data_IF_826258807532
#
_entry.id   IF_826258807532
#
_cell.length_a   1.000
_cell.length_b   1.000
_cell.length_c   1.000
_cell.angle_alpha   90.00
_cell.angle_beta   90.00
_cell.angle_gamma   90.00
#
_symmetry.space_group_name_H-M   'P 1'
#
loop_
_entity.id
_entity.type
_entity.pdbx_description
1 polymer ?
#
# COMPACT_ATOMS: atom_id res chain seq x y z
N UNK A 1 -47.44 -26.57 27.97
CA UNK A 1 -46.68 -26.09 29.36
C UNK A 1 -45.66 -26.23 29.13
N UNK A 2 -44.18 -25.03 29.11
CA UNK A 2 -42.94 -25.39 29.42
C UNK A 2 -41.79 -24.60 28.58
N UNK A 3 -41.97 -23.99 28.56
CA UNK A 3 -40.95 -22.89 28.21
C UNK A 3 -39.59 -22.96 28.47
N UNK A 4 -38.68 -23.36 28.34
CA UNK A 4 -37.16 -23.50 28.04
C UNK A 4 -36.39 -22.46 27.60
N UNK A 5 -36.37 -21.62 28.64
CA UNK A 5 -34.95 -20.23 28.49
C UNK A 5 -33.39 -20.83 28.11
N UNK A 6 -33.59 -20.39 27.02
CA UNK A 6 -31.33 -20.87 27.29
C UNK A 6 -30.78 -19.49 27.19
N UNK A 7 -30.15 -19.22 28.15
CA UNK A 7 -29.26 -18.04 28.54
C UNK A 7 -28.01 -18.28 28.04
N UNK A 8 -27.59 -17.29 27.27
CA UNK A 8 -26.50 -17.21 26.22
C UNK A 8 -25.21 -16.68 27.43
N UNK A 9 -24.20 -17.01 27.49
CA UNK A 9 -23.33 -17.24 28.48
C UNK A 9 -22.03 -16.07 27.73
N UNK A 10 -22.61 -14.76 28.59
CA UNK A 10 -21.03 -13.80 28.04
C UNK A 10 -19.71 -14.09 28.55
N UNK A 11 -18.86 -14.65 27.65
CA UNK A 11 -17.53 -14.77 27.69
C UNK A 11 -17.11 -13.23 28.36
N UNK A 12 -17.13 -13.12 29.29
CA UNK A 12 -15.66 -12.30 29.70
C UNK A 12 -14.59 -13.00 29.44
N UNK A 13 -13.55 -12.36 28.78
CA UNK A 13 -12.13 -13.05 28.90
C UNK A 13 -11.43 -12.02 30.14
N UNK A 14 -11.67 -13.08 31.16
CA UNK A 14 -10.77 -13.13 32.19
C UNK A 14 -9.04 -13.32 31.52
N UNK A 15 -8.04 -12.39 32.40
CA UNK A 15 -6.80 -11.99 32.15
C UNK A 15 -6.37 -12.93 32.87
N UNK A 16 -5.54 -13.91 32.09
CA UNK A 16 -4.62 -15.37 32.78
C UNK A 16 -3.71 -14.28 33.45
N UNK A 17 -3.50 -14.87 34.91
CA UNK A 17 -2.48 -14.43 35.63
C UNK A 17 -1.13 -15.40 35.03
N UNK A 18 -0.31 -14.71 34.11
CA UNK A 18 0.64 -15.12 33.59
C UNK A 18 1.79 -14.94 34.41
N UNK A 19 2.32 -15.52 35.07
CA UNK A 19 3.53 -16.23 36.07
C UNK A 19 4.80 -15.27 34.88
N UNK A 20 5.52 -14.48 36.47
CA UNK A 20 6.38 -13.47 35.15
C UNK A 20 7.75 -13.76 35.04
N UNK A 21 7.60 -15.21 35.57
CA UNK A 21 9.06 -16.13 34.99
C UNK A 21 8.96 -16.94 33.64
N UNK A 22 7.58 -16.86 33.58
CA UNK A 22 7.53 -17.73 32.25
C UNK A 22 6.75 -17.19 31.13
N UNK A 23 7.71 -16.24 30.39
CA UNK A 23 6.88 -15.44 29.25
C UNK A 23 7.46 -15.62 28.61
N UNK A 24 6.68 -16.32 27.29
CA UNK A 24 7.15 -16.61 25.63
C UNK A 24 7.40 -15.33 24.91
N UNK A 25 7.80 -15.05 23.97
CA UNK A 25 8.15 -14.11 23.31
C UNK A 25 6.99 -13.92 22.18
N UNK A 26 5.93 -15.06 21.82
CA UNK A 26 4.68 -15.04 21.33
C UNK A 26 3.80 -14.54 21.92
N UNK A 27 3.64 -14.06 23.86
CA UNK A 27 3.00 -13.66 24.63
C UNK A 27 2.88 -12.03 24.99
N UNK A 28 4.83 -11.89 24.29
CA UNK A 28 4.95 -10.26 24.97
C UNK A 28 4.75 -9.53 23.34
N UNK A 29 4.00 -9.81 21.99
CA UNK A 29 2.75 -9.06 21.02
C UNK A 29 1.98 -8.38 21.84
N UNK A 30 0.94 -9.16 22.55
CA UNK A 30 -0.26 -8.44 22.94
C UNK A 30 -0.38 -7.89 24.14
N UNK A 31 0.59 -7.57 25.08
CA UNK A 31 0.90 -6.75 26.05
C UNK A 31 0.87 -5.20 26.14
N UNK A 32 1.73 -5.01 25.14
CA UNK A 32 1.83 -3.38 24.91
C UNK A 32 0.60 -2.77 23.65
N UNK A 33 -0.36 -3.62 23.24
CA UNK A 33 -1.61 -2.97 23.04
C UNK A 33 -2.46 -2.70 23.99
N UNK A 34 -2.60 -3.37 24.94
CA UNK A 34 -3.42 -3.33 25.93
C UNK A 34 -3.33 -1.96 26.87
N UNK A 35 -2.03 -1.79 27.60
CA UNK A 35 -1.25 -0.34 27.83
C UNK A 35 -2.02 1.02 27.36
N UNK A 36 -2.64 1.04 25.70
CA UNK A 36 -2.68 2.01 25.25
C UNK A 36 -4.14 2.39 25.33
N UNK A 37 -4.20 3.32 26.59
CA UNK A 37 -5.46 3.94 27.15
C UNK A 37 -5.85 5.01 25.78
N UNK A 38 -7.55 4.63 25.87
CA UNK A 38 -7.80 5.64 24.57
C UNK A 38 -7.62 6.78 25.13
N UNK A 39 -6.37 7.30 24.52
CA UNK A 39 -6.21 8.94 24.26
C UNK A 39 -7.36 9.62 23.71
N UNK A 40 -7.62 10.83 24.78
CA UNK A 40 -9.13 11.26 24.73
C UNK A 40 -8.81 12.07 23.24
N UNK A 41 -8.37 11.92 22.31
CA UNK A 41 -8.45 12.75 21.16
C UNK A 41 -9.79 14.02 21.06
N UNK A 42 -9.68 15.39 21.63
CA UNK A 42 -10.19 16.06 21.52
C UNK A 42 -11.22 15.99 19.88
N UNK A 43 -12.79 15.61 19.67
CA UNK A 43 -13.73 15.92 18.66
C UNK A 43 -13.35 17.38 18.28
N UNK A 44 -12.71 17.49 16.99
CA UNK A 44 -12.88 19.01 16.40
C UNK A 44 -14.16 18.43 15.76
N UNK A 45 -15.18 19.09 16.24
CA UNK A 45 -16.62 19.75 15.78
C UNK A 45 -16.03 20.05 14.08
N UNK A 46 -16.26 19.64 13.06
CA UNK A 46 -16.09 20.00 11.40
C UNK A 46 -17.05 20.78 11.68
N UNK A 47 -17.68 22.44 11.49
CA UNK A 47 -18.22 23.26 11.49
C UNK A 47 -18.79 22.77 10.14
N UNK A 48 -20.50 22.59 9.64
CA UNK A 48 -20.63 22.30 8.22
C UNK A 48 -20.55 23.67 7.68
N UNK A 49 -19.68 24.24 6.85
CA UNK A 49 -19.74 25.23 6.19
C UNK A 49 -20.51 24.65 4.62
N UNK A 50 -21.70 24.78 4.91
CA UNK A 50 -22.37 24.86 3.57
C UNK A 50 -22.15 26.11 2.54
N UNK A 51 -21.05 26.03 1.91
CA UNK A 51 -20.73 27.15 1.74
C UNK A 51 -20.23 26.66 0.08
N UNK A 52 -20.31 26.74 -0.89
CA UNK A 52 -20.03 26.59 -2.29
C UNK A 52 -18.86 27.57 -2.37
N UNK A 53 -17.42 26.47 -2.14
CA UNK A 53 -16.41 27.41 -2.88
C UNK A 53 -15.29 26.35 -2.93
N UNK A 54 -15.17 25.47 -4.50
CA UNK A 54 -14.26 24.36 -4.26
C UNK A 54 -13.25 25.12 -4.10
N UNK A 55 -12.42 25.07 -2.84
CA UNK A 55 -11.24 25.15 -2.68
C UNK A 55 -10.41 23.88 -2.39
N UNK A 56 -10.31 23.45 -3.35
CA UNK A 56 -8.99 22.06 -3.27
C UNK A 56 -7.50 22.96 -2.71
N UNK A 57 -7.11 22.09 -1.17
CA UNK A 57 -6.41 22.18 -0.97
C UNK A 57 -4.95 21.88 -0.88
N UNK A 58 -5.17 21.23 -2.47
CA UNK A 58 -4.28 20.63 -3.30
C UNK A 58 -3.52 21.79 -3.82
N UNK A 59 -3.94 23.31 -3.88
CA UNK A 59 -3.16 24.31 -4.43
C UNK A 59 -2.58 24.54 -3.40
N UNK A 60 -2.38 24.84 -1.85
CA UNK A 60 -1.64 25.16 -0.86
C UNK A 60 -0.36 25.15 -0.60
N UNK A 61 -0.45 23.54 -1.00
CA UNK A 61 1.34 23.21 -0.69
C UNK A 61 1.33 22.19 -2.35
N UNK A 62 2.29 22.35 -2.62
CA UNK A 62 2.75 21.89 -4.16
C UNK A 62 3.80 20.47 -3.05
N UNK A 63 3.39 19.12 -3.16
CA UNK A 63 4.57 18.50 -2.61
C UNK A 63 5.46 18.39 -3.47
N UNK A 64 6.45 18.91 -2.97
CA UNK A 64 8.11 18.96 -3.82
C UNK A 64 8.45 17.35 -3.75
N UNK A 65 8.02 16.77 -2.84
CA UNK A 65 8.36 15.02 -2.85
C UNK A 65 7.92 14.40 -3.89
N UNK A 66 6.78 14.87 -4.19
CA UNK A 66 6.16 13.73 -5.74
C UNK A 66 7.11 14.24 -6.77
N UNK A 67 7.84 15.10 -7.22
CA UNK A 67 8.65 15.41 -7.84
C UNK A 67 9.82 15.00 -7.91
N UNK A 68 10.47 14.50 -6.61
CA UNK A 68 11.58 14.12 -6.76
C UNK A 68 12.47 12.92 -7.65
N UNK A 69 13.24 13.49 -9.14
CA UNK A 69 13.98 13.00 -10.04
C UNK A 69 12.94 13.19 -11.41
N UNK A 70 12.10 13.53 -11.17
CA UNK A 70 11.41 14.52 -12.72
C UNK A 70 11.86 14.91 -13.11
N UNK A 71 12.85 14.64 -13.96
CA UNK A 71 13.94 15.70 -14.95
C UNK A 71 15.42 15.34 -14.94
N UNK A 72 15.66 14.87 -13.64
CA UNK A 72 17.12 14.54 -13.71
C UNK A 72 17.78 13.70 -15.06
N UNK A 73 18.29 14.23 -15.93
CA UNK A 73 19.04 13.82 -17.11
C UNK A 73 19.94 12.54 -16.21
N UNK A 74 20.67 11.75 -16.64
CA UNK A 74 21.58 10.50 -15.89
C UNK A 74 23.21 11.33 -16.47
N UNK A 75 23.60 11.68 -15.86
CA UNK A 75 25.32 11.92 -16.03
C UNK A 75 25.59 11.10 -17.06
N UNK A 76 26.17 11.67 -18.04
CA UNK A 76 27.29 11.89 -19.38
C UNK A 76 28.07 11.07 -19.01
N UNK A 77 28.46 10.73 -17.58
CA UNK A 77 30.22 9.90 -16.98
C UNK A 77 29.62 8.54 -17.79
N UNK A 78 31.16 8.13 -17.74
CA UNK A 78 31.61 6.86 -18.10
C UNK A 78 31.06 5.61 -16.94
N UNK A 79 30.68 5.71 -16.08
CA UNK A 79 30.46 5.35 -14.57
C UNK A 79 28.89 5.27 -14.69
N UNK A 80 28.43 6.40 -14.82
CA UNK A 80 26.46 5.95 -15.16
C UNK A 80 26.48 5.65 -16.54
N UNK A 81 27.14 5.26 -17.43
CA UNK A 81 27.10 4.34 -18.41
C UNK A 81 27.19 2.88 -18.05
N UNK A 82 27.88 2.78 -17.19
CA UNK A 82 28.44 1.35 -16.69
C UNK A 82 26.62 1.13 -15.60
N UNK A 83 26.37 1.97 -15.20
CA UNK A 83 25.13 1.56 -14.32
C UNK A 83 24.19 1.52 -15.18
N UNK A 84 24.02 1.95 -16.07
CA UNK A 84 22.78 1.86 -17.39
C UNK A 84 22.60 0.91 -18.03
N UNK A 85 23.72 0.35 -17.87
CA UNK A 85 23.63 -1.13 -18.76
C UNK A 85 23.12 -1.67 -17.98
N UNK A 86 22.30 -2.16 -18.46
CA UNK A 86 20.94 -2.73 -18.69
C UNK A 86 21.48 -3.95 -17.73
N UNK A 87 21.30 -4.62 -16.94
CA UNK A 87 21.01 -6.02 -16.67
C UNK A 87 21.32 -7.11 -17.90
N UNK A 88 22.71 -7.75 -17.86
CA UNK A 88 22.84 -8.63 -19.15
C UNK A 88 21.39 -9.41 -19.74
N UNK A 89 21.19 -9.56 -21.18
CA UNK A 89 20.30 -9.86 -21.49
C UNK A 89 19.65 -11.31 -20.89
N UNK A 90 20.47 -12.00 -20.48
CA UNK A 90 20.66 -13.54 -19.65
C UNK A 90 20.17 -13.27 -18.35
N UNK A 91 19.78 -12.09 -17.71
CA UNK A 91 18.89 -12.20 -16.07
C UNK A 91 17.41 -11.31 -16.86
N UNK A 92 17.62 -10.54 -18.08
CA UNK A 92 16.00 -10.23 -18.12
C UNK A 92 15.34 -11.47 -18.77
N UNK A 93 16.00 -12.35 -19.77
CA UNK A 93 14.92 -13.86 -20.25
C UNK A 93 14.55 -14.26 -19.06
N UNK A 94 15.12 -14.57 -17.60
CA UNK A 94 15.40 -14.95 -16.56
C UNK A 94 14.32 -13.97 -15.81
N UNK A 95 14.04 -13.07 -15.68
CA UNK A 95 12.95 -12.07 -15.19
C UNK A 95 11.35 -11.53 -16.12
N UNK A 96 11.39 -12.16 -17.70
CA UNK A 96 10.30 -12.71 -18.33
C UNK A 96 9.28 -13.27 -17.92
N UNK A 97 9.82 -14.21 -16.77
CA UNK A 97 8.65 -15.23 -16.61
C UNK A 97 8.84 -15.41 -14.92
N UNK A 98 9.44 -14.20 -14.51
CA UNK A 98 8.63 -14.15 -13.42
C UNK A 98 7.98 -13.09 -13.09
N UNK A 99 6.66 -13.30 -11.86
CA UNK A 99 4.81 -12.87 -12.38
C UNK A 99 5.14 -11.60 -11.55
N UNK A 100 6.54 -11.22 -11.50
CA UNK A 100 6.73 -9.68 -10.62
C UNK A 100 7.26 -8.69 -11.74
N UNK A 101 7.39 -9.07 -12.91
CA UNK A 101 7.96 -8.08 -13.93
C UNK A 101 6.70 -7.69 -14.83
N UNK A 102 5.95 -6.79 -14.36
CA UNK A 102 4.90 -5.92 -15.29
C UNK A 102 5.46 -4.70 -15.56
N UNK A 103 5.27 -4.33 -17.39
CA UNK A 103 5.72 -3.39 -17.25
C UNK A 103 5.08 -1.87 -17.32
N UNK A 104 6.48 -1.20 -17.32
CA UNK A 104 6.15 0.26 -16.58
C UNK A 104 4.98 0.84 -17.73
N UNK A 105 3.57 0.93 -16.72
CA UNK A 105 2.64 2.12 -17.22
C UNK A 105 2.86 3.49 -16.66
N UNK A 106 3.88 4.10 -17.75
CA UNK A 106 4.27 5.18 -18.00
C UNK A 106 3.19 5.98 -18.56
N UNK A 107 2.86 7.52 -17.78
CA UNK A 107 1.58 7.44 -18.16
C UNK A 107 0.05 7.67 -17.29
N UNK A 108 -0.34 7.34 -16.08
CA UNK A 108 -1.38 7.35 -15.79
C UNK A 108 -1.38 8.61 -14.67
N UNK A 109 -2.76 9.43 -15.44
CA UNK A 109 -3.33 11.02 -14.39
C UNK A 109 -3.40 10.70 -13.26
N UNK A 110 -2.89 11.77 -12.42
CA UNK A 110 -3.13 12.43 -11.41
C UNK A 110 -4.12 11.69 -10.88
N UNK A 111 -3.57 10.45 -9.67
CA UNK A 111 -4.76 9.93 -8.72
C UNK A 111 -5.38 10.84 -7.40
N UNK A 112 -6.72 11.15 -7.79
CA UNK A 112 -7.46 11.44 -6.94
C UNK A 112 -7.51 10.44 -5.90
N UNK A 113 -8.05 10.35 -4.57
CA UNK A 113 -8.52 9.14 -3.85
C UNK A 113 -9.72 9.15 -4.19
N UNK A 114 -9.54 7.32 -4.91
CA UNK A 114 -10.72 6.96 -5.13
C UNK A 114 -11.38 6.00 -4.07
N UNK A 115 -12.10 6.83 -3.55
CA UNK A 115 -13.29 7.14 -2.94
C UNK A 115 -14.31 6.35 -3.87
N UNK A 116 -14.50 6.85 -5.26
CA UNK A 116 -15.81 6.35 -6.15
C UNK A 116 -16.64 5.70 -5.57
N UNK A 117 -17.78 5.90 -5.01
CA UNK A 117 -19.03 4.66 -4.62
C UNK A 117 -19.51 4.24 -5.81
N UNK A 118 -19.75 3.23 -6.78
CA UNK A 118 -20.15 2.85 -8.05
C UNK A 118 -21.55 2.89 -7.83
N UNK A 119 -22.13 3.90 -8.38
CA UNK A 119 -23.69 3.59 -8.32
C UNK A 119 -24.69 2.07 -8.84
N UNK A 120 -25.48 2.27 -8.48
CA UNK A 120 -26.53 0.60 -8.89
C UNK A 120 -26.42 0.28 -10.50
N UNK A 121 -26.93 1.61 -11.08
CA UNK A 121 -26.91 1.86 -12.38
C UNK A 121 -25.57 1.73 -13.20
N UNK A 122 -24.86 2.21 -12.45
CA UNK A 122 -23.61 2.19 -13.34
C UNK A 122 -22.98 0.75 -13.17
N UNK A 123 -23.23 -0.05 -12.07
CA UNK A 123 -23.04 -1.78 -11.87
C UNK A 123 -23.64 -2.15 -12.71
N UNK A 124 -24.85 -2.34 -12.96
CA UNK A 124 -25.51 -2.66 -14.47
C UNK A 124 -24.57 -2.12 -15.59
N UNK A 125 -24.41 -0.90 -15.89
CA UNK A 125 -23.61 -0.63 -17.30
C UNK A 125 -22.34 -1.44 -17.01
N UNK A 126 -21.56 -1.82 -16.16
CA UNK A 126 -20.62 -2.56 -16.22
C UNK A 126 -20.80 -3.84 -16.46
N UNK A 127 -21.55 -4.84 -16.15
CA UNK A 127 -22.27 -5.99 -16.05
C UNK A 127 -22.65 -6.52 -17.65
N UNK A 128 -23.53 -5.44 -17.84
CA UNK A 128 -24.14 -5.31 -19.27
C UNK A 128 -22.79 -5.49 -20.16
N UNK A 129 -21.81 -4.34 -20.38
CA UNK A 129 -20.85 -4.56 -21.07
C UNK A 129 -19.42 -5.63 -20.73
N UNK A 130 -19.38 -6.49 -19.25
CA UNK A 130 -18.66 -7.53 -19.42
C UNK A 130 -19.09 -8.51 -20.41
N UNK A 131 -18.03 -8.71 -21.25
CA UNK A 131 -18.01 -10.15 -22.20
C UNK A 131 -17.28 -11.45 -21.18
N UNK A 132 -18.53 -12.33 -20.91
CA UNK A 132 -18.52 -13.51 -20.82
C UNK A 132 -18.46 -14.28 -21.62
N UNK A 133 -17.05 -15.22 -21.87
CA UNK A 133 -17.28 -15.61 -22.64
C UNK A 133 -16.67 -17.68 -22.07
N UNK A 134 -17.45 -18.20 -21.45
CA UNK A 134 -16.76 -19.31 -20.51
C UNK A 134 -16.55 -20.33 -22.51
N UNK A 135 -15.51 -21.23 -21.82
CA UNK A 135 -15.25 -22.40 -22.69
C UNK A 135 -16.61 -23.28 -22.52
N UNK A 136 -16.92 -23.52 -23.94
CA UNK A 136 -17.83 -24.34 -24.29
C UNK A 136 -17.30 -26.06 -24.26
N UNK A 137 -18.69 -26.72 -23.47
CA UNK A 137 -17.89 -27.87 -23.32
C UNK A 137 -19.18 -29.29 -23.58
N UNK A 138 -18.59 -30.38 -24.04
CA UNK A 138 -19.44 -31.09 -24.50
C UNK A 138 -20.00 -31.63 -22.95
N UNK A 139 -21.65 -31.68 -22.89
CA UNK A 139 -22.27 -31.91 -21.26
C UNK A 139 -21.73 -33.68 -20.69
N UNK A 140 -21.11 -34.60 -21.84
CA UNK A 140 -21.33 -35.95 -21.30
C UNK A 140 -19.65 -35.62 -20.70
N UNK A 141 -19.19 -34.73 -21.03
CA UNK A 141 -17.55 -34.72 -20.49
C UNK A 141 -17.01 -33.62 -19.87
N UNK A 142 -18.17 -33.28 -18.95
CA UNK A 142 -18.10 -32.12 -18.33
C UNK A 142 -17.17 -32.17 -16.86
N UNK A 143 -16.37 -31.37 -16.25
CA UNK A 143 -15.22 -32.22 -15.29
C UNK A 143 -16.17 -31.32 -14.57
N UNK A 144 -15.32 -31.43 -13.23
CA UNK A 144 -15.78 -30.36 -11.76
C UNK A 144 -14.85 -29.24 -11.81
N UNK A 145 -13.63 -29.45 -12.39
CA UNK A 145 -12.71 -27.84 -12.45
C UNK A 145 -13.22 -27.30 -13.09
N UNK A 146 -14.25 -27.39 -14.59
CA UNK A 146 -14.59 -26.70 -15.45
C UNK A 146 -15.95 -25.66 -14.77
N UNK A 147 -16.67 -25.98 -13.79
CA UNK A 147 -17.34 -25.55 -13.04
C UNK A 147 -16.78 -23.90 -12.93
N UNK A 148 -15.32 -23.49 -12.71
CA UNK A 148 -15.29 -22.76 -12.16
C UNK A 148 -15.28 -21.43 -13.73
N UNK A 149 -15.75 -20.14 -13.29
CA UNK A 149 -15.49 -19.47 -14.41
C UNK A 149 -16.93 -19.46 -15.42
N UNK A 150 -17.76 -20.34 -15.28
CA UNK A 150 -19.14 -20.93 -15.77
C UNK A 150 -19.59 -19.73 -15.77
N UNK A 151 -20.28 -19.42 -14.75
CA UNK A 151 -21.18 -18.53 -14.35
C UNK A 151 -20.76 -17.04 -14.61
N UNK A 152 -22.37 -16.59 -15.15
CA UNK A 152 -21.56 -14.60 -15.25
C UNK A 152 -21.52 -14.00 -14.14
N UNK A 153 -20.70 -12.88 -13.90
CA UNK A 153 -20.99 -12.60 -12.63
C UNK A 153 -21.98 -11.46 -12.73
N UNK A 154 -22.85 -11.50 -11.68
CA UNK A 154 -24.39 -10.63 -11.23
C UNK A 154 -23.74 -9.64 -10.28
N UNK A 155 -24.70 -9.07 -10.16
CA UNK A 155 -24.78 -7.32 -9.14
C UNK A 155 -24.72 -7.42 -7.62
N UNK A 156 -25.24 -8.93 -7.15
CA UNK A 156 -24.75 -9.51 -6.06
C UNK A 156 -22.91 -10.17 -5.57
N UNK A 157 -22.70 -10.58 -6.73
CA UNK A 157 -21.22 -10.55 -6.83
C UNK A 157 -20.07 -9.82 -6.94
N UNK A 158 -20.92 -8.58 -7.38
CA UNK A 158 -20.20 -7.03 -7.71
C UNK A 158 -19.82 -6.23 -6.06
N UNK A 159 -18.51 -6.02 -5.87
CA UNK A 159 -18.27 -4.97 -4.41
C UNK A 159 -18.07 -3.79 -4.78
N UNK A 160 -19.23 -2.85 -3.93
CA UNK A 160 -19.42 -1.39 -4.54
C UNK A 160 -17.93 -0.47 -4.08
N UNK A 161 -17.12 -0.89 -3.11
CA UNK A 161 -15.99 -0.49 -2.92
C UNK A 161 -14.31 -1.22 -3.16
N UNK A 162 -13.80 -1.15 -3.49
CA UNK A 162 -12.60 -1.69 -3.61
C UNK A 162 -11.17 -0.85 -3.44
N UNK A 163 -10.92 -1.08 -2.18
CA UNK A 163 -9.84 -0.36 -1.29
C UNK A 163 -8.61 -0.59 -1.92
N UNK A 164 -7.81 -0.41 -3.05
CA UNK A 164 -6.72 -0.09 -3.88
C UNK A 164 -5.30 0.34 -3.05
N UNK A 165 -4.44 -0.03 -2.20
CA UNK A 165 -3.41 0.56 -2.33
C UNK A 165 -2.56 1.41 -3.28
N UNK A 166 -2.35 2.36 -3.46
CA UNK A 166 -1.38 3.01 -4.79
C UNK A 166 -0.31 2.43 -3.80
N UNK A 167 0.53 1.86 -4.92
CA UNK A 167 2.13 1.80 -5.50
C UNK A 167 2.87 2.59 -6.03
N UNK A 168 2.58 3.77 -6.57
CA UNK A 168 3.11 5.20 -7.29
C UNK A 168 4.19 5.18 -6.06
N UNK A 169 4.38 5.46 -5.24
CA UNK A 169 5.14 5.94 -4.22
C UNK A 169 6.31 4.86 -3.67
N UNK A 170 5.88 3.38 -4.10
CA UNK A 170 6.95 2.80 -3.94
C UNK A 170 7.57 2.19 -5.20
N UNK A 171 7.01 2.80 -6.30
CA UNK A 171 7.67 2.56 -7.38
C UNK A 171 8.26 3.77 -7.83
N UNK A 172 8.27 4.29 -7.54
CA UNK A 172 9.37 5.97 -7.87
C UNK A 172 10.22 6.04 -7.29
N UNK A 173 10.59 4.74 -6.63
CA UNK A 173 12.31 4.46 -6.31
C UNK A 173 12.98 3.72 -7.23
N UNK A 174 12.66 3.42 -8.48
CA UNK A 174 13.25 2.93 -9.26
C UNK A 174 13.98 1.75 -9.46
N UNK A 175 13.27 1.20 -8.31
CA UNK A 175 14.52 -0.34 -8.20
C UNK A 175 15.71 -0.08 -7.50
N UNK A 176 16.13 1.42 -7.81
CA UNK A 176 17.70 1.85 -7.24
C UNK A 176 17.76 1.24 -5.80
N UNK A 177 18.67 -0.05 -6.06
CA UNK A 177 18.95 -0.45 -4.62
C UNK A 177 20.22 0.94 -3.88
N UNK A 178 19.84 0.96 -2.57
CA UNK A 178 20.31 2.06 -1.64
C UNK A 178 21.64 1.64 -1.94
N UNK A 179 22.32 2.44 -1.99
CA UNK A 179 24.46 2.38 -2.43
C UNK A 179 24.70 3.50 -1.38
N UNK A 180 25.58 3.09 -0.34
CA UNK A 180 26.58 4.26 0.18
C UNK A 180 27.58 4.32 -0.63
N UNK A 181 27.46 5.70 -1.32
CA UNK A 181 28.98 6.31 -1.91
C UNK A 181 29.57 7.97 -1.76
N UNK A 182 28.52 8.08 -0.34
CA UNK A 182 29.16 9.09 0.16
C UNK A 182 30.48 9.02 0.90
N UNK A 183 31.15 10.34 0.63
CA UNK A 183 32.55 10.46 1.17
C UNK A 183 32.36 11.14 2.64
N UNK A 184 33.18 10.53 3.34
CA UNK A 184 32.92 11.18 5.05
C UNK A 184 33.96 12.39 5.20
N UNK A 185 33.21 13.29 4.80
CA UNK A 185 33.48 14.97 4.95
C UNK A 185 32.68 15.47 6.12
N UNK A 186 32.74 14.52 7.21
CA UNK A 186 32.87 15.28 8.92
C UNK A 186 33.75 16.01 9.44
N UNK A 187 33.72 16.97 9.58
CA UNK A 187 35.17 17.73 10.70
C UNK A 187 34.90 17.17 11.93
N UNK A 188 35.79 16.67 12.45
CA UNK A 188 35.92 16.22 13.57
C UNK A 188 35.76 17.15 14.78
N UNK A 189 34.85 16.92 15.63
CA UNK A 189 34.56 18.77 16.43
C UNK A 189 34.77 17.65 17.61
N UNK A 190 36.06 18.21 18.79
CA UNK A 190 36.40 17.64 19.84
C UNK A 190 36.05 18.69 20.96
N UNK A 191 34.86 18.05 21.97
CA UNK A 191 34.29 18.49 22.90
C UNK A 191 35.39 19.06 24.25
N UNK A 192 36.57 18.72 23.74
CA UNK A 192 37.18 19.20 25.10
C UNK A 192 38.73 19.74 24.57
N UNK A 193 38.79 19.75 23.66
CA UNK A 193 39.75 20.79 22.57
C UNK A 193 39.46 21.62 21.76
N UNK A 194 38.48 23.02 22.28
CA UNK A 194 38.43 23.86 21.03
C UNK A 194 39.15 24.55 19.95
N UNK A 195 40.59 24.18 20.40
CA UNK A 195 42.13 24.84 19.37
C UNK A 195 41.97 23.45 18.24
N UNK A 196 41.55 22.21 18.30
CA UNK A 196 41.37 21.26 16.99
C UNK A 196 39.93 21.72 16.31
N UNK A 197 38.88 22.63 16.76
CA UNK A 197 37.88 22.83 15.96
C UNK A 197 38.67 23.52 14.77
N UNK A 198 38.48 23.32 13.25
CA UNK A 198 38.67 23.87 12.43
C UNK A 198 38.01 25.46 12.04
N UNK A 199 38.80 26.08 12.27
CA UNK A 199 38.41 27.69 12.28
C UNK A 199 38.86 28.08 10.70
N UNK A 200 37.46 28.16 9.76
CA UNK A 200 37.59 28.59 8.44
C UNK A 200 37.65 29.92 8.57
N UNK A 201 38.61 31.06 8.02
CA UNK A 201 38.41 32.43 8.19
C UNK A 201 38.29 32.96 6.29
#
# INVERSE_FOLDING_TARGET
MGTRSTRGVTRGKDIKDTNPFMVTSNQSYGLALQALSPVHVPKEECRNINGSMSSDPSFLMPRESDRYGEGSSYSDSALSEVFRQKESDSMNKRRKHSIFAKPSYSNAPTAEPFTKKVSKEEVKEILSNYNHNPKQQNPLYATEANTFGLRKPSEASYTTARYGLSQKFSQSFNRTMYRDEGLNASMTKSKVHDQLTPQFI
#
